data_IF_249911522282
#
_entry.id   IF_249911522282
#
_cell.length_a   1.000
_cell.length_b   1.000
_cell.length_c   1.000
_cell.angle_alpha   90.00
_cell.angle_beta   90.00
_cell.angle_gamma   90.00
#
_symmetry.space_group_name_H-M   'P 1'
#
loop_
_entity.id
_entity.type
_entity.pdbx_description
1 polymer ?
#
# COMPACT_ATOMS: atom_id res chain seq x y z
N UNK A 1 8.18 -25.59 5.57
CA UNK A 1 8.09 -23.79 5.52
C UNK A 1 8.09 -23.57 7.22
N UNK A 2 8.41 -22.70 7.59
CA UNK A 2 8.74 -22.14 8.79
C UNK A 2 7.38 -21.34 9.71
N UNK A 3 7.43 -21.70 10.42
CA UNK A 3 5.89 -21.31 11.05
C UNK A 3 5.98 -19.55 10.80
N UNK A 4 7.09 -18.75 11.03
CA UNK A 4 6.93 -17.75 11.55
C UNK A 4 6.39 -16.98 9.63
N UNK A 5 7.32 -17.99 8.72
CA UNK A 5 7.32 -17.33 7.06
C UNK A 5 5.57 -17.57 6.49
N UNK A 6 4.63 -18.41 7.39
CA UNK A 6 3.39 -19.35 7.02
C UNK A 6 2.88 -17.84 7.49
N UNK A 7 3.10 -17.31 8.69
CA UNK A 7 2.09 -16.27 9.72
C UNK A 7 2.17 -15.20 8.70
N UNK A 8 3.32 -14.61 8.30
CA UNK A 8 4.09 -13.59 7.62
C UNK A 8 2.81 -13.27 6.59
N UNK A 9 3.13 -14.85 5.54
CA UNK A 9 1.93 -14.74 4.49
C UNK A 9 0.86 -14.55 4.37
N UNK A 10 0.02 -15.40 5.57
CA UNK A 10 -1.64 -15.03 6.09
C UNK A 10 -1.71 -13.51 6.05
N UNK A 11 -1.14 -13.02 7.28
CA UNK A 11 -0.90 -11.43 7.48
C UNK A 11 -0.70 -10.95 5.78
N UNK A 12 -0.07 -10.66 5.25
CA UNK A 12 0.27 -10.42 3.90
C UNK A 12 -1.15 -10.87 3.30
N UNK A 13 -1.68 -11.92 2.77
CA UNK A 13 -2.35 -11.94 2.20
C UNK A 13 -3.77 -11.42 2.62
N UNK A 14 -4.20 -11.21 3.87
CA UNK A 14 -5.01 -10.51 4.30
C UNK A 14 -4.72 -8.85 4.13
N UNK A 15 -3.58 -8.04 4.39
CA UNK A 15 -3.28 -7.21 3.43
C UNK A 15 -3.68 -6.68 2.00
N UNK A 16 -3.60 -7.03 1.04
CA UNK A 16 -3.69 -7.05 -0.20
C UNK A 16 -5.13 -7.27 -0.46
N UNK A 17 -5.78 -8.36 0.20
CA UNK A 17 -7.44 -8.51 0.13
C UNK A 17 -8.15 -7.65 0.74
N UNK A 18 -7.74 -7.19 2.01
CA UNK A 18 -8.07 -5.59 2.19
C UNK A 18 -8.33 -4.57 1.60
N UNK A 19 -6.99 -4.27 1.48
CA UNK A 19 -7.21 -3.31 0.34
C UNK A 19 -7.70 -3.18 -1.16
N UNK A 20 -8.20 -4.47 -1.85
CA UNK A 20 -9.03 -4.32 -2.74
C UNK A 20 -10.32 -4.62 -2.50
N UNK A 21 -10.74 -4.94 -1.19
CA UNK A 21 -11.91 -4.53 -0.59
C UNK A 21 -12.43 -3.54 -0.56
N UNK A 22 -11.38 -2.65 0.13
CA UNK A 22 -11.97 -1.01 0.62
C UNK A 22 -11.74 -0.60 -0.42
N UNK A 23 -11.13 -0.76 -1.97
CA UNK A 23 -11.55 0.29 -3.14
C UNK A 23 -12.82 -0.23 -3.59
N UNK A 24 -13.09 -1.49 -3.33
CA UNK A 24 -14.29 -1.64 -4.13
C UNK A 24 -15.47 -1.16 -3.08
N UNK A 25 -15.21 -1.05 -1.65
CA UNK A 25 -16.50 -0.29 -1.36
C UNK A 25 -16.15 1.19 -1.05
N UNK A 26 -15.35 1.66 -2.00
CA UNK A 26 -14.98 3.32 -1.64
C UNK A 26 -14.33 3.89 -0.60
N UNK A 27 -13.57 2.77 0.58
CA UNK A 27 -12.97 3.34 1.13
C UNK A 27 -11.70 3.57 0.76
N UNK A 28 -11.09 2.83 0.03
CA UNK A 28 -10.17 3.75 -1.24
C UNK A 28 -10.03 4.25 -2.19
N UNK A 29 -9.56 4.97 -3.08
CA UNK A 29 -9.95 4.70 -4.55
C UNK A 29 -9.79 4.13 -5.78
N UNK A 30 -10.10 4.03 -6.56
CA UNK A 30 -10.77 2.70 -7.18
C UNK A 30 -9.41 2.21 -7.83
N UNK A 31 -8.65 2.97 -8.39
CA UNK A 31 -7.31 2.45 -8.69
C UNK A 31 -6.32 1.73 -7.96
N UNK A 32 -7.04 1.63 -6.14
CA UNK A 32 -6.03 0.74 -5.24
C UNK A 32 -6.06 -0.33 -5.84
N UNK A 33 -7.69 -1.11 -6.58
CA UNK A 33 -7.99 -2.34 -6.49
C UNK A 33 -6.98 -2.93 -7.52
N UNK A 34 -6.21 -2.22 -7.96
CA UNK A 34 -5.06 -2.69 -9.04
C UNK A 34 -3.76 -2.48 -8.06
N UNK A 35 -3.72 -2.72 -7.17
CA UNK A 35 -2.54 -2.12 -6.31
C UNK A 35 -1.47 -1.42 -7.03
N UNK A 36 -1.62 -0.62 -7.61
CA UNK A 36 -0.31 0.04 -8.70
C UNK A 36 0.14 -1.01 -9.58
N UNK A 37 0.18 -2.26 -9.88
CA UNK A 37 0.54 -3.07 -10.76
C UNK A 37 0.13 -3.34 -11.86
N UNK A 38 0.63 -4.00 -12.87
CA UNK A 38 0.23 -4.54 -13.76
C UNK A 38 -0.69 -5.13 -14.05
N UNK A 39 -1.65 -5.71 -14.91
CA UNK A 39 -2.50 -6.85 -14.61
C UNK A 39 -2.26 -8.13 -14.74
N UNK A 40 -1.29 -8.36 -15.35
CA UNK A 40 -0.99 -9.82 -15.29
C UNK A 40 -0.23 -9.73 -13.47
N UNK A 41 0.54 -9.03 -13.07
CA UNK A 41 1.25 -9.61 -11.71
C UNK A 41 -0.18 -9.46 -10.84
N UNK A 42 -1.18 -8.53 -10.99
CA UNK A 42 -2.27 -8.19 -10.10
C UNK A 42 -2.81 -9.92 -9.98
N UNK A 43 -3.17 -10.23 -11.03
CA UNK A 43 -4.01 -11.81 -11.65
C UNK A 43 -2.68 -12.64 -10.70
N UNK A 44 -1.57 -12.70 -10.86
CA UNK A 44 -0.24 -13.58 -9.93
C UNK A 44 -1.09 -13.64 -8.46
N UNK A 45 -0.86 -12.27 -7.96
CA UNK A 45 -1.21 -11.83 -6.72
C UNK A 45 -2.27 -12.48 -6.24
N UNK A 46 -3.37 -12.38 -6.89
CA UNK A 46 -4.35 -13.03 -6.63
C UNK A 46 -4.59 -14.92 -6.67
N UNK A 47 -4.08 -15.34 -7.64
CA UNK A 47 -3.75 -16.34 -7.88
C UNK A 47 -3.12 -17.13 -6.09
N UNK A 48 -2.30 -16.43 -5.88
CA UNK A 48 -1.55 -16.67 -4.70
C UNK A 48 -2.03 -16.51 -3.62
N UNK A 49 -2.78 -15.18 -3.09
CA UNK A 49 -3.30 -14.58 -2.06
C UNK A 49 -5.25 -15.44 -1.86
N UNK A 50 -5.77 -15.28 -2.75
CA UNK A 50 -7.17 -16.10 -2.99
C UNK A 50 -7.40 -17.25 -4.29
N UNK A 51 -6.29 -18.39 -3.86
CA UNK A 51 -6.95 -19.35 -4.68
C UNK A 51 -7.77 -19.60 -4.84
N UNK A 52 -9.25 -19.36 -3.80
CA UNK A 52 -10.26 -19.97 -4.06
C UNK A 52 -11.67 -18.96 -5.10
N UNK A 53 -10.83 -18.26 -5.29
CA UNK A 53 -11.72 -17.38 -6.44
C UNK A 53 -11.14 -18.11 -7.96
N UNK A 54 -10.37 -19.03 -7.90
CA UNK A 54 -9.85 -19.90 -9.19
C UNK A 54 -9.63 -18.61 -10.19
N UNK A 55 -9.57 -19.25 -11.39
CA UNK A 55 -9.36 -18.13 -12.58
C UNK A 55 -9.96 -16.98 -12.63
N UNK A 56 -9.19 -15.88 -12.42
CA UNK A 56 -9.92 -14.56 -13.07
C UNK A 56 -10.16 -13.89 -14.36
N UNK A 57 -10.54 -13.73 -15.12
CA UNK A 57 -10.53 -13.15 -16.20
C UNK A 57 -10.10 -11.69 -16.26
N UNK A 58 -9.03 -11.36 -16.97
CA UNK A 58 -8.61 -10.40 -16.97
C UNK A 58 -10.08 -9.23 -17.81
N UNK A 59 -10.02 -8.14 -17.02
CA UNK A 59 -10.59 -7.04 -17.68
C UNK A 59 -10.07 -6.48 -18.77
N UNK A 60 -10.90 -6.30 -20.25
CA UNK A 60 -10.48 -5.49 -21.08
C UNK A 60 -8.95 -4.37 -20.72
N UNK A 61 -8.39 -4.17 -21.74
CA UNK A 61 -6.77 -3.58 -21.62
C UNK A 61 -7.20 -2.00 -20.97
N UNK A 62 -8.12 -1.34 -21.82
CA UNK A 62 -8.59 0.19 -22.08
C UNK A 62 -9.40 0.41 -20.83
N UNK A 63 -9.73 -0.50 -20.06
CA UNK A 63 -10.58 -0.44 -18.78
C UNK A 63 -9.33 -0.60 -17.43
N UNK A 64 -8.44 -1.54 -17.38
CA UNK A 64 -7.67 -1.32 -16.49
C UNK A 64 -6.63 -0.05 -16.86
N UNK A 65 -6.48 0.29 -18.12
CA UNK A 65 -5.11 1.61 -18.39
C UNK A 65 -6.14 2.81 -17.73
N UNK A 66 -7.58 2.84 -17.78
CA UNK A 66 -8.10 4.03 -17.14
C UNK A 66 -8.39 3.55 -15.38
N UNK A 67 -8.33 3.02 -15.54
CA UNK A 67 -8.13 2.61 -13.86
C UNK A 67 -6.43 3.16 -13.24
N UNK A 68 -5.54 2.53 -13.97
CA UNK A 68 -4.15 3.10 -13.92
C UNK A 68 -4.01 4.46 -13.97
N UNK A 69 -4.85 5.18 -14.39
CA UNK A 69 -4.46 6.75 -15.41
C UNK A 69 -5.44 7.85 -14.16
N UNK A 70 -6.02 7.12 -13.13
CA UNK A 70 -6.47 7.51 -11.92
C UNK A 70 -5.60 7.47 -10.83
N UNK A 71 -4.45 7.05 -10.89
CA UNK A 71 -3.19 7.08 -10.00
C UNK A 71 -2.59 8.37 -9.08
N UNK A 72 -2.49 8.54 -8.04
CA UNK A 72 -1.98 9.60 -7.24
C UNK A 72 -0.85 10.22 -7.80
N UNK A 73 -0.16 11.50 -7.61
CA UNK A 73 1.46 11.16 -8.18
C UNK A 73 2.59 11.27 -7.33
N UNK A 74 1.79 11.13 -5.71
CA UNK A 74 2.55 10.83 -4.90
C UNK A 74 2.80 9.04 -4.74
N UNK A 75 2.34 8.38 -5.47
CA UNK A 75 2.07 6.55 -5.28
C UNK A 75 3.25 6.47 -5.87
N UNK A 76 3.77 6.81 -7.11
CA UNK A 76 5.11 6.05 -7.55
C UNK A 76 6.29 6.44 -6.58
N UNK A 77 6.32 7.41 -5.98
CA UNK A 77 7.74 7.83 -4.89
C UNK A 77 7.56 7.09 -3.59
N UNK A 78 6.01 6.71 -3.32
CA UNK A 78 5.73 6.01 -1.71
C UNK A 78 6.43 4.51 -2.49
N UNK A 79 5.91 4.08 -3.47
CA UNK A 79 6.03 2.78 -4.13
C UNK A 79 7.71 2.40 -4.08
N UNK A 80 8.29 3.40 -5.20
CA UNK A 80 9.93 3.36 -4.82
C UNK A 80 10.78 3.28 -3.66
N UNK A 81 10.03 3.89 -2.40
CA UNK A 81 10.75 4.07 -1.20
C UNK A 81 10.54 3.01 -0.62
N UNK A 82 9.08 2.73 -1.01
CA UNK A 82 8.60 0.92 -0.22
C UNK A 82 9.95 -0.32 -1.04
N UNK A 83 10.03 -0.60 -2.13
CA UNK A 83 10.58 -1.32 -2.55
C UNK A 83 11.71 -1.51 -2.48
N UNK A 84 12.66 -0.47 -2.26
CA UNK A 84 14.04 -0.36 -1.88
C UNK A 84 14.41 -0.58 -0.18
N UNK A 85 13.24 -0.33 0.60
CA UNK A 85 13.30 -0.82 2.06
C UNK A 85 12.74 -2.45 2.26
N UNK A 86 12.99 -3.06 1.09
CA UNK A 86 12.11 -4.17 1.28
C UNK A 86 13.40 -5.75 2.17
N UNK A 87 13.24 -6.06 3.26
CA UNK A 87 13.81 -6.93 3.80
C UNK A 87 14.43 -7.90 3.00
N UNK A 88 15.94 -7.98 2.44
CA UNK A 88 16.43 -8.67 1.83
C UNK A 88 16.66 -10.35 1.89
N UNK A 89 16.58 -10.61 3.38
CA UNK A 89 16.46 -12.03 3.58
C UNK A 89 15.11 -12.93 3.52
N UNK A 90 13.91 -11.97 3.27
CA UNK A 90 12.85 -12.15 2.71
C UNK A 90 12.57 -13.17 1.34
N UNK A 91 11.26 -13.50 0.90
CA UNK A 91 11.05 -13.46 -0.07
C UNK A 91 10.40 -12.48 -1.40
N UNK A 92 11.22 -12.16 -2.17
CA UNK A 92 11.52 -11.02 -2.50
C UNK A 92 9.96 -10.68 -3.55
N UNK A 93 9.31 -11.46 -4.04
CA UNK A 93 8.15 -11.29 -4.61
C UNK A 93 6.85 -11.44 -3.54
N UNK A 94 7.19 -11.47 -2.13
CA UNK A 94 5.95 -11.01 -1.15
C UNK A 94 6.19 -9.91 -0.80
N UNK A 95 7.45 -9.37 -0.59
CA UNK A 95 7.92 -7.90 -0.28
C UNK A 95 7.78 -7.25 -1.46
N UNK A 96 7.67 -7.33 -2.43
CA UNK A 96 7.15 -6.51 -3.67
C UNK A 96 5.79 -6.20 -3.00
N UNK A 97 4.77 -7.46 -3.35
CA UNK A 97 3.36 -7.31 -2.90
C UNK A 97 2.59 -6.47 -2.11
N UNK A 98 3.46 -6.43 -0.53
CA UNK A 98 3.44 -5.86 0.69
C UNK A 98 4.15 -3.76 0.33
N UNK A 99 5.14 -4.06 -0.90
CA UNK A 99 4.97 -2.33 -0.62
C UNK A 99 3.98 -1.96 -1.81
N UNK A 100 3.05 -2.73 -2.88
CA UNK A 100 1.92 -2.06 -3.82
C UNK A 100 1.07 -2.20 -2.84
N UNK A 101 0.74 -2.86 -1.74
CA UNK A 101 -0.65 -3.25 -0.63
C UNK A 101 -0.40 -1.65 -0.07
N UNK A 102 0.72 -1.19 0.48
CA UNK A 102 1.30 -0.42 1.35
C UNK A 102 1.17 1.06 0.93
N UNK A 103 1.86 0.78 -0.54
CA UNK A 103 1.73 2.43 -1.45
C UNK A 103 0.18 3.24 -1.75
N UNK A 104 -0.55 2.15 -1.95
CA UNK A 104 -2.25 2.65 -2.42
C UNK A 104 -2.90 2.46 -1.12
N UNK A 105 -2.55 1.68 -0.15
CA UNK A 105 -3.26 1.71 1.35
C UNK A 105 -2.97 3.25 2.08
N UNK A 106 -1.70 3.73 1.91
CA UNK A 106 -1.28 4.72 2.14
C UNK A 106 -1.98 6.11 2.00
N UNK A 107 -2.46 6.38 0.77
CA UNK A 107 -3.13 7.08 0.01
C UNK A 107 -4.81 7.71 0.57
N UNK A 108 -5.09 6.35 1.64
CA UNK A 108 -6.41 6.51 2.63
C UNK A 108 -6.49 7.41 3.22
N UNK A 109 -7.36 8.02 3.65
CA UNK A 109 -7.72 8.54 5.05
C UNK A 109 -8.24 8.06 6.24
N UNK A 110 -7.93 6.89 6.46
CA UNK A 110 -7.83 5.95 7.43
C UNK A 110 -6.69 5.46 8.32
N UNK A 111 -6.69 4.96 9.50
CA UNK A 111 -5.35 4.26 9.91
C UNK A 111 -5.17 3.08 8.89
N UNK A 112 -3.90 3.27 8.52
CA UNK A 112 -2.90 2.43 7.76
C UNK A 112 -3.47 0.77 7.85
N UNK A 113 -3.63 0.64 9.29
CA UNK A 113 -4.00 -1.11 9.14
C UNK A 113 -5.35 -1.46 8.79
N UNK A 114 -6.10 -0.18 8.62
CA UNK A 114 -7.42 -0.28 8.30
C UNK A 114 -7.71 -0.97 7.11
N UNK A 115 -7.00 0.75 6.21
CA UNK A 115 -7.05 0.62 4.52
C UNK A 115 -6.55 -0.70 4.33
N UNK A 116 -5.26 -1.57 5.30
CA UNK A 116 -4.82 -2.49 4.58
C UNK A 116 -5.82 -4.20 5.37
N UNK A 117 -6.88 -3.41 5.77
CA UNK A 117 -8.05 -4.67 6.07
C UNK A 117 -7.24 -5.81 7.54
N UNK A 118 -6.12 -5.32 8.19
CA UNK A 118 -5.93 -5.94 9.63
C UNK A 118 -6.96 -5.70 10.29
N UNK A 119 -6.30 -6.47 11.40
CA UNK A 119 -7.46 -6.49 12.67
C UNK A 119 -6.77 -5.18 13.58
N UNK A 120 -5.30 -5.08 13.73
CA UNK A 120 -4.79 -4.03 14.73
C UNK A 120 -3.57 -3.71 14.28
N UNK A 121 -3.05 -2.36 14.81
CA UNK A 121 -2.20 -1.89 14.62
C UNK A 121 -0.50 -2.75 15.01
N UNK A 122 -0.64 -3.85 15.59
CA UNK A 122 0.02 -5.03 16.07
C UNK A 122 0.62 -5.75 14.56
N UNK A 123 -0.83 -6.16 13.75
CA UNK A 123 -0.61 -6.97 12.91
C UNK A 123 0.38 -6.41 11.16
N UNK A 124 -0.04 -4.77 11.78
CA UNK A 124 0.85 -4.25 10.91
C UNK A 124 2.29 -3.84 11.00
N UNK A 125 2.45 -4.05 12.34
CA UNK A 125 3.66 -4.02 12.50
C UNK A 125 4.50 -5.59 12.78
N UNK A 126 4.01 -6.32 12.70
CA UNK A 126 4.73 -7.54 12.38
C UNK A 126 5.18 -7.97 10.59
N UNK A 127 4.11 -7.18 9.90
CA UNK A 127 4.27 -7.22 8.15
C UNK A 127 5.39 -6.30 8.35
N UNK A 128 5.39 -5.20 8.76
CA UNK A 128 6.58 -4.61 8.47
C UNK A 128 7.99 -5.01 8.99
N UNK A 129 7.85 -5.47 9.96
CA UNK A 129 9.27 -5.53 10.47
C UNK A 129 9.86 -7.32 9.98
N UNK A 130 8.63 -7.96 9.23
CA UNK A 130 9.02 -8.84 8.56
C UNK A 130 9.67 -8.80 7.14
N UNK A 131 8.92 -8.29 6.29
CA UNK A 131 8.71 -8.02 5.14
C UNK A 131 9.58 -6.59 4.41
N UNK A 132 10.08 -5.58 5.43
CA UNK A 132 9.97 -4.61 5.18
C UNK A 132 10.87 -3.55 6.64
N UNK A 133 11.99 -4.26 7.10
CA UNK A 133 12.89 -4.42 8.43
C UNK A 133 13.63 -3.22 8.61
N UNK A 134 14.08 -2.87 7.21
CA UNK A 134 14.81 -1.45 6.86
C UNK A 134 14.10 -0.28 7.33
N UNK A 135 12.56 0.47 7.22
CA UNK A 135 11.79 1.22 7.35
C UNK A 135 10.99 0.84 9.29
N UNK A 136 10.85 -0.36 9.17
CA UNK A 136 10.70 -0.40 10.56
C UNK A 136 11.75 -0.41 11.45
N UNK A 137 12.76 -1.07 11.36
CA UNK A 137 13.81 -0.15 12.06
C UNK A 137 14.19 1.16 12.54
N UNK A 138 13.84 2.21 11.45
CA UNK A 138 13.81 3.61 11.76
C UNK A 138 12.99 4.32 12.48
N UNK A 139 11.87 3.56 12.54
CA UNK A 139 10.72 4.11 13.27
C UNK A 139 10.28 4.10 14.77
N UNK A 140 11.62 4.45 15.25
CA UNK A 140 12.18 4.42 17.36
C UNK A 140 10.84 4.72 18.29
N UNK A 141 10.37 5.90 17.14
CA UNK A 141 9.03 6.76 18.23
C UNK A 141 8.06 6.15 18.21
N UNK A 142 7.94 4.73 17.72
CA UNK A 142 6.26 4.42 17.28
C UNK A 142 5.47 5.27 17.00
N UNK A 143 5.82 6.29 16.00
CA UNK A 143 4.53 7.35 15.75
C UNK A 143 3.69 6.42 14.69
N UNK A 144 2.35 6.57 14.51
CA UNK A 144 1.85 6.20 13.28
C UNK A 144 2.44 6.07 11.62
N UNK A 145 2.35 4.96 11.77
CA UNK A 145 3.42 4.74 10.37
C UNK A 145 2.88 5.86 9.58
N UNK A 146 1.26 5.98 9.19
CA UNK A 146 1.05 6.84 7.82
C UNK A 146 2.17 7.96 8.03
N UNK A 147 2.28 8.82 9.33
CA UNK A 147 3.18 9.91 9.52
C UNK A 147 4.53 9.74 9.16
N UNK A 148 5.01 8.63 9.79
CA UNK A 148 6.04 7.77 9.48
C UNK A 148 6.94 7.73 7.98
N UNK A 149 5.50 7.46 7.11
CA UNK A 149 5.82 7.32 6.00
C UNK A 149 6.39 8.24 5.02
N UNK A 150 5.11 9.42 5.62
CA UNK A 150 5.34 10.46 4.32
C UNK A 150 6.58 11.21 5.22
N UNK A 151 6.86 11.57 6.36
CA UNK A 151 8.44 12.26 7.01
C UNK A 151 9.50 11.42 6.03
N UNK A 152 9.44 10.41 6.00
CA UNK A 152 10.94 9.37 5.20
C UNK A 152 10.88 9.58 3.80
N UNK A 153 9.45 10.08 3.14
CA UNK A 153 9.01 9.93 1.75
C UNK A 153 9.89 11.59 1.61
N UNK A 154 9.38 12.88 2.38
CA UNK A 154 9.49 14.02 2.53
C UNK A 154 10.95 14.50 2.37
N UNK A 155 11.52 13.74 3.30
CA UNK A 155 13.33 13.82 3.12
C UNK A 155 13.82 13.43 2.28
N UNK A 156 13.52 12.56 1.56
CA UNK A 156 13.73 11.77 0.26
C UNK A 156 13.41 12.47 -0.76
N UNK A 157 12.29 13.31 -1.05
CA UNK A 157 12.23 14.34 -2.33
C UNK A 157 12.72 16.04 -1.43
N UNK A 158 13.49 16.10 -0.54
CA UNK A 158 13.70 16.74 -0.09
C UNK A 158 12.48 17.75 0.07
N UNK A 159 11.47 17.72 0.52
CA UNK A 159 9.95 18.34 0.89
C UNK A 159 10.00 17.91 2.52
N UNK A 160 10.33 18.22 3.09
CA UNK A 160 10.21 18.21 4.63
C UNK A 160 9.10 18.36 5.32
N UNK A 161 8.09 17.67 6.57
CA UNK A 161 7.18 17.98 7.18
C UNK A 161 5.64 17.95 5.47
N UNK A 162 6.08 16.86 4.50
CA UNK A 162 5.27 16.25 3.97
C UNK A 162 4.04 15.58 4.39
N UNK A 163 2.88 15.60 4.61
CA UNK A 163 1.64 15.34 5.12
C UNK A 163 1.08 14.39 4.89
N UNK A 164 0.70 13.19 4.87
CA UNK A 164 -0.21 11.74 4.57
C UNK A 164 -1.45 12.48 4.33
N UNK A 165 -2.15 12.57 3.90
CA UNK A 165 -3.91 12.58 3.46
C UNK A 165 -4.37 12.19 5.03
N UNK A 166 -5.26 13.40 5.32
CA UNK A 166 -5.87 13.89 6.95
C UNK A 166 -6.71 12.65 7.34
N UNK A 167 -6.17 11.70 8.61
CA UNK A 167 -7.02 10.48 9.23
C UNK A 167 -7.96 11.41 10.08
N UNK A 168 -8.77 11.01 9.38
CA UNK A 168 -10.00 11.55 10.22
C UNK A 168 -11.26 12.76 9.56
N UNK A 169 -12.03 12.39 9.58
CA UNK A 169 -13.36 13.29 9.14
C UNK A 169 -12.93 14.05 8.02
N UNK A 170 -13.45 13.31 6.78
CA UNK A 170 -14.69 13.86 5.53
C UNK A 170 -14.57 13.12 4.74
N UNK A 171 -15.77 12.47 4.57
CA UNK A 171 -16.24 11.37 3.42
C UNK A 171 -16.60 12.37 1.75
N UNK A 172 -15.36 12.99 1.63
CA UNK A 172 -15.62 13.67 0.16
C UNK A 172 -14.57 13.23 -0.26
N UNK A 173 -14.61 12.34 -1.04
CA UNK A 173 -13.38 11.46 -2.49
C UNK A 173 -12.80 12.27 -2.95
N UNK A 174 -12.64 13.57 -3.02
CA UNK A 174 -12.30 14.87 -4.14
C UNK A 174 -10.92 15.86 -3.67
N UNK A 175 -10.15 15.96 -2.22
CA UNK A 175 -10.14 16.61 -2.33
C UNK A 175 -8.49 16.40 -0.97
N UNK A 176 -7.59 15.23 -0.77
CA UNK A 176 -6.85 15.16 0.24
C UNK A 176 -5.42 14.36 -0.40
N UNK A 177 -5.06 15.45 -2.05
CA UNK A 177 -4.05 15.34 -2.34
C UNK A 177 -3.23 16.07 -1.72
N UNK A 178 -1.89 16.22 -1.13
CA UNK A 178 -0.90 16.84 -1.25
C UNK A 178 -0.45 17.58 -2.01
N UNK A 179 -0.80 18.82 -2.28
CA UNK A 179 -0.28 19.91 -3.91
C UNK A 179 1.23 19.78 -3.36
N UNK A 180 1.91 19.51 -4.43
CA UNK A 180 3.58 19.52 -4.48
C UNK A 180 3.41 20.91 -4.75
N UNK A 181 4.26 21.81 -3.95
CA UNK A 181 4.24 23.26 -4.24
C UNK A 181 5.01 23.28 -5.75
N UNK A 182 4.41 24.02 -6.56
CA UNK A 182 4.95 23.79 -7.85
C UNK A 182 4.35 24.04 -9.16
N UNK A 183 3.11 23.97 -8.92
CA UNK A 183 1.49 23.48 -9.79
C UNK A 183 0.85 24.73 -9.96
N UNK A 184 1.55 25.91 -9.72
CA UNK A 184 0.89 27.22 -10.39
C UNK A 184 1.59 27.78 -11.82
N UNK A 185 1.26 26.77 -12.48
CA UNK A 185 0.61 28.04 -14.18
C UNK A 185 -0.35 27.49 -14.52
#
# INVERSE_FOLDING_TARGET
MDEVQQQAFRLLTRAVLGVLRNAQDGELPLFAWTLGLPQADLLEVLYACAPELGHMEALPDVQYQQLLSQRPPLHQALLDMLLTNRSAAENAQHGRWLAHALAVASLGSRYLWQDLGLSSHRELKQLLQFYLYPLFARNQADIKWKRFLYAELGEQLGHPGLKPPECGRDHRHAACLPVLPGQQR
#
